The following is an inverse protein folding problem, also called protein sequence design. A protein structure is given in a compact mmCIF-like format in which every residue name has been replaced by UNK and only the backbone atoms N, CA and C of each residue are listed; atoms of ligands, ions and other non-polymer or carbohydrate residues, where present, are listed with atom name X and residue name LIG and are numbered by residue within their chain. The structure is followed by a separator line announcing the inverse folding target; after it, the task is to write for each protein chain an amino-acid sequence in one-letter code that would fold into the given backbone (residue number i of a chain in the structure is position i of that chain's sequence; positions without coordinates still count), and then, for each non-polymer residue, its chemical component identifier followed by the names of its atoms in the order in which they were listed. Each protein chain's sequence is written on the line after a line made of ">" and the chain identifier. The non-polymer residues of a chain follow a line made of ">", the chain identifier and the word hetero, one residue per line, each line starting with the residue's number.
data_IF_725344837317
#
_entry.id   IF_725344837317
#
_cell.length_a   1.000
_cell.length_b   1.000
_cell.length_c   1.000
_cell.angle_alpha   90.00
_cell.angle_beta   90.00
_cell.angle_gamma   90.00
#
_symmetry.space_group_name_H-M   'P 1'
#
loop_
_entity.id
_entity.type
_entity.pdbx_description
1 polymer ?
#
# COMPACT_ATOMS: atom_id res chain seq x y z
N UNK A 1 -20.15 11.32 -22.75
CA UNK A 1 -19.73 11.55 -21.40
C UNK A 1 -18.68 9.99 -20.53
N UNK A 2 -17.54 10.99 -20.36
CA UNK A 2 -16.89 9.74 -19.45
C UNK A 2 -17.40 10.17 -17.86
N UNK A 3 -17.82 8.86 -17.18
CA UNK A 3 -17.82 9.37 -15.75
C UNK A 3 -16.98 8.08 -15.06
N UNK A 4 -16.15 9.17 -13.87
CA UNK A 4 -15.17 9.06 -12.94
C UNK A 4 -15.49 8.13 -12.13
N UNK A 5 -15.78 7.41 -11.03
CA UNK A 5 -16.21 7.18 -9.86
C UNK A 5 -15.08 7.00 -8.96
N UNK A 6 -15.18 8.16 -7.80
CA UNK A 6 -14.21 7.90 -6.59
C UNK A 6 -12.94 9.36 -7.43
N UNK A 7 -12.78 10.67 -6.30
CA UNK A 7 -12.17 11.42 -6.60
C UNK A 7 -10.86 11.07 -5.70
N UNK A 8 -9.94 9.62 -5.60
CA UNK A 8 -9.19 9.52 -4.87
C UNK A 8 -7.77 9.89 -5.70
N UNK A 9 -6.74 9.17 -5.34
CA UNK A 9 -5.30 9.37 -5.89
C UNK A 9 -5.73 9.43 -7.51
N UNK A 10 -6.07 7.75 -7.80
CA UNK A 10 -6.06 6.87 -9.38
C UNK A 10 -7.17 8.07 -10.26
N UNK A 11 -8.29 8.63 -9.04
CA UNK A 11 -9.67 8.90 -9.92
C UNK A 11 -9.22 10.28 -10.86
N UNK A 12 -8.65 11.36 -9.62
CA UNK A 12 -8.22 12.39 -9.76
C UNK A 12 -6.87 12.75 -11.36
N UNK A 13 -6.10 11.83 -11.24
CA UNK A 13 -5.79 11.48 -12.26
C UNK A 13 -6.16 11.33 -13.49
N UNK A 14 -6.88 9.93 -13.65
CA UNK A 14 -7.76 9.65 -14.40
C UNK A 14 -8.71 10.92 -15.36
N UNK A 15 -9.34 11.64 -14.13
CA UNK A 15 -9.76 12.83 -14.62
C UNK A 15 -9.15 13.81 -15.86
N UNK A 16 -8.26 14.03 -14.91
CA UNK A 16 -6.84 14.91 -15.61
C UNK A 16 -6.83 14.79 -17.19
N UNK A 17 -6.49 13.01 -17.03
CA UNK A 17 -6.45 12.81 -18.19
C UNK A 17 -7.38 12.16 -19.30
N UNK A 18 -8.45 11.83 -18.78
CA UNK A 18 -9.83 12.06 -19.93
C UNK A 18 -10.55 13.56 -20.17
N UNK A 19 -10.06 14.23 -19.44
CA UNK A 19 -10.27 15.31 -20.20
C UNK A 19 -9.86 16.06 -21.47
N UNK A 20 -8.93 15.41 -22.17
CA UNK A 20 -8.52 15.91 -23.47
C UNK A 20 -9.30 15.80 -24.31
N UNK A 21 -9.44 16.63 -24.94
CA UNK A 21 -10.81 16.73 -26.11
C UNK A 21 -11.86 17.56 -25.83
N UNK A 22 -13.11 17.01 -26.43
CA UNK A 22 -14.11 17.87 -25.96
C UNK A 22 -15.18 16.71 -25.49
N UNK A 23 -14.54 15.61 -24.95
CA UNK A 23 -16.18 14.87 -24.20
C UNK A 23 -15.61 15.58 -22.81
N UNK A 24 -17.38 15.58 -22.15
CA UNK A 24 -17.67 16.15 -20.96
C UNK A 24 -16.92 14.97 -19.89
N UNK A 25 -16.59 15.59 -18.66
CA UNK A 25 -16.09 14.33 -17.73
C UNK A 25 -16.44 14.67 -16.25
N UNK A 26 -17.68 13.78 -16.12
CA UNK A 26 -17.74 13.94 -14.53
C UNK A 26 -17.39 12.73 -13.32
N UNK A 27 -16.48 13.45 -12.45
CA UNK A 27 -16.13 12.58 -10.70
C UNK A 27 -17.42 12.56 -9.72
N UNK A 28 -17.52 11.33 -9.37
CA UNK A 28 -18.29 11.62 -8.58
C UNK A 28 -17.42 10.62 -7.45
N UNK A 29 -17.98 11.61 -6.07
CA UNK A 29 -17.27 11.14 -5.66
C UNK A 29 -18.41 11.35 -3.99
N UNK A 30 -18.21 9.71 -3.84
CA UNK A 30 -19.11 9.52 -2.08
C UNK A 30 -18.88 10.47 -1.09
N UNK A 31 -17.67 11.28 -0.60
CA UNK A 31 -17.27 12.02 0.54
C UNK A 31 -17.51 13.57 0.48
N UNK A 32 -17.42 14.47 1.04
CA UNK A 32 -17.31 15.59 0.68
C UNK A 32 -16.38 16.73 0.19
N UNK A 33 -15.42 15.90 0.27
CA UNK A 33 -14.16 16.41 -0.56
C UNK A 33 -13.52 15.12 -1.42
N UNK A 34 -12.87 14.71 -2.16
CA UNK A 34 -11.91 14.22 -2.91
C UNK A 34 -10.46 13.93 -2.35
N UNK A 35 -9.66 13.09 -2.51
CA UNK A 35 -8.16 12.24 -2.03
C UNK A 35 -8.21 12.70 -0.64
N UNK A 36 -8.89 12.33 0.19
CA UNK A 36 -8.86 11.96 1.61
C UNK A 36 -7.57 11.15 1.71
N UNK A 37 -7.21 9.64 1.22
CA UNK A 37 -6.24 9.27 1.47
C UNK A 37 -5.06 9.36 1.58
N UNK A 38 -4.69 10.71 0.54
CA UNK A 38 -3.90 11.84 0.24
C UNK A 38 -3.59 12.19 0.89
N UNK A 39 -4.40 13.07 1.54
CA UNK A 39 -4.70 13.38 3.42
C UNK A 39 -3.80 13.47 4.51
N UNK A 40 -3.87 11.87 4.75
CA UNK A 40 -3.68 10.93 5.67
C UNK A 40 -2.12 10.00 5.69
N UNK A 41 -2.21 9.97 4.24
CA UNK A 41 -0.80 9.91 4.05
C UNK A 41 0.69 10.22 4.33
N UNK A 42 1.77 9.76 4.63
CA UNK A 42 2.92 9.90 4.97
C UNK A 42 3.26 10.95 6.34
N UNK A 43 1.66 10.44 7.57
CA UNK A 43 1.36 11.18 8.37
C UNK A 43 1.42 12.59 8.15
N UNK A 44 0.20 13.05 6.92
CA UNK A 44 -0.17 14.12 6.59
C UNK A 44 0.64 14.88 5.73
N UNK A 45 1.64 14.53 5.47
CA UNK A 45 2.92 15.13 4.54
C UNK A 45 2.68 14.63 3.03
N UNK A 46 2.21 13.23 2.93
CA UNK A 46 2.32 12.73 1.31
C UNK A 46 3.37 12.64 0.74
N UNK A 47 3.87 10.64 0.60
CA UNK A 47 4.68 9.88 -0.04
C UNK A 47 4.27 9.99 -1.37
N UNK A 48 4.45 11.48 -1.95
CA UNK A 48 4.04 11.14 -3.44
C UNK A 48 3.94 9.97 -4.76
N UNK A 49 6.20 9.63 -4.37
CA UNK A 49 6.57 9.05 -5.21
C UNK A 49 7.66 8.28 -4.70
N UNK A 50 7.98 6.74 -4.87
CA UNK A 50 9.28 6.33 -4.23
C UNK A 50 10.38 7.45 -4.95
N UNK A 51 11.67 7.29 -4.28
CA UNK A 51 13.08 7.36 -5.63
C UNK A 51 13.25 6.20 -6.39
N UNK A 52 12.76 5.30 -6.56
CA UNK A 52 12.67 4.17 -7.45
C UNK A 52 12.08 2.81 -7.39
N UNK A 53 11.31 2.49 -8.55
CA UNK A 53 10.23 1.74 -8.98
C UNK A 53 10.94 0.43 -8.96
N UNK A 54 10.63 -0.40 -7.36
CA UNK A 54 11.22 -2.41 -7.99
C UNK A 54 10.31 -2.98 -7.89
N UNK A 55 9.51 -3.68 -9.22
CA UNK A 55 8.55 -4.08 -9.71
C UNK A 55 8.41 -5.76 -8.79
N UNK A 56 9.63 -5.88 -8.43
CA UNK A 56 9.96 -7.37 -7.70
C UNK A 56 9.12 -7.60 -5.76
N UNK A 57 9.19 -6.05 -5.48
CA UNK A 57 8.42 -5.85 -4.21
C UNK A 57 7.28 -5.62 -4.63
N UNK A 58 6.37 -5.40 -5.65
CA UNK A 58 5.00 -5.72 -5.40
C UNK A 58 4.74 -6.80 -5.54
N UNK A 59 3.33 -6.70 -4.74
CA UNK A 59 2.36 -8.29 -4.23
C UNK A 59 1.09 -8.58 -5.35
N UNK A 60 0.97 -9.28 -6.07
CA UNK A 60 0.19 -9.47 -7.07
C UNK A 60 -0.12 -11.36 -7.16
N UNK A 61 -1.63 -11.57 -7.36
CA UNK A 61 -1.87 -12.55 -7.28
C UNK A 61 -1.78 -13.42 -8.94
N UNK A 62 -1.91 -11.97 -10.29
CA UNK A 62 -1.85 -11.74 -11.65
C UNK A 62 -1.13 -11.98 -12.05
N UNK A 63 -0.48 -11.98 -13.55
CA UNK A 63 0.79 -12.61 -13.77
C UNK A 63 1.92 -11.22 -13.94
N UNK A 64 3.36 -11.61 -13.46
CA UNK A 64 3.72 -10.66 -13.18
C UNK A 64 3.92 -9.62 -14.47
N UNK A 65 4.74 -10.15 -15.58
CA UNK A 65 4.62 -9.43 -16.46
C UNK A 65 3.73 -8.01 -16.74
N UNK A 66 2.28 -8.28 -16.39
CA UNK A 66 1.48 -7.30 -16.98
C UNK A 66 1.79 -6.28 -15.55
N UNK A 67 2.26 -6.49 -14.65
CA UNK A 67 2.53 -5.60 -13.26
C UNK A 67 3.66 -4.73 -13.78
N UNK A 68 4.86 -5.18 -14.37
CA UNK A 68 5.98 -4.63 -14.49
C UNK A 68 5.20 -3.94 -16.14
N UNK A 69 4.54 -4.19 -16.98
CA UNK A 69 4.03 -3.43 -18.03
C UNK A 69 3.61 -2.30 -17.79
N UNK A 70 2.29 -2.22 -16.25
CA UNK A 70 1.48 -1.21 -15.93
C UNK A 70 2.67 -0.25 -15.20
N UNK A 71 3.77 -0.55 -14.17
CA UNK A 71 4.71 0.17 -13.90
C UNK A 71 5.74 0.92 -14.63
N UNK A 72 5.91 0.43 -15.77
CA UNK A 72 6.69 1.10 -16.59
C UNK A 72 6.12 2.23 -17.53
N UNK A 73 4.76 2.20 -17.61
CA UNK A 73 3.78 2.97 -18.18
C UNK A 73 3.77 4.73 -17.68
N UNK A 74 4.16 4.87 -16.95
CA UNK A 74 4.23 6.36 -16.65
C UNK A 74 5.93 6.38 -15.81
N UNK A 75 6.85 6.62 -16.18
CA UNK A 75 8.56 6.63 -15.90
C UNK A 75 8.09 7.53 -14.27
N UNK A 76 9.35 7.24 -13.23
CA UNK A 76 9.25 7.89 -12.36
C UNK A 76 9.23 9.55 -12.53
N UNK A 77 10.55 9.81 -13.20
CA UNK A 77 10.86 11.25 -13.38
C UNK A 77 9.70 12.00 -13.97
N UNK A 78 8.79 11.40 -15.12
CA UNK A 78 8.03 11.85 -15.72
C UNK A 78 6.63 12.03 -14.85
N UNK A 79 6.10 11.29 -13.91
CA UNK A 79 5.50 11.76 -12.90
C UNK A 79 5.89 12.57 -11.99
N UNK A 80 7.09 12.57 -11.56
CA UNK A 80 7.64 13.95 -10.80
C UNK A 80 7.80 15.24 -11.53
N UNK A 81 8.10 15.30 -13.06
CA UNK A 81 7.77 16.51 -13.98
C UNK A 81 6.33 17.03 -13.81
N UNK A 82 5.39 15.57 -13.82
CA UNK A 82 3.92 16.00 -14.01
C UNK A 82 3.42 17.13 -12.62
N UNK A 83 4.02 16.26 -11.33
CA UNK A 83 3.52 16.95 -10.38
C UNK A 83 4.22 18.33 -9.81
N UNK A 84 5.71 18.53 -10.43
CA UNK A 84 6.29 19.88 -10.31
C UNK A 84 5.62 21.04 -11.56
N UNK A 85 5.41 20.49 -12.35
CA UNK A 85 5.11 21.27 -13.67
C UNK A 85 3.46 21.16 -13.76
N UNK A 86 2.39 20.57 -13.60
CA UNK A 86 1.10 21.08 -14.18
C UNK A 86 0.53 20.83 -13.12
N UNK A 87 0.31 19.79 -12.06
CA UNK A 87 -0.08 20.07 -10.88
C UNK A 87 0.50 21.49 -10.02
N UNK A 88 1.78 21.66 -10.10
CA UNK A 88 2.52 22.80 -9.94
C UNK A 88 3.07 22.56 -7.95
N UNK A 89 3.25 21.50 -7.66
CA UNK A 89 3.75 21.14 -6.85
C UNK A 89 5.14 20.25 -6.65
N UNK A 90 6.20 21.50 -6.16
CA UNK A 90 7.84 20.39 -5.93
C UNK A 90 7.81 19.97 -5.04
N UNK A 91 8.43 18.96 -5.54
CA UNK A 91 9.08 17.92 -5.02
C UNK A 91 10.35 17.66 -4.44
N UNK A 92 10.64 16.85 -3.13
CA UNK A 92 11.69 17.24 -2.52
C UNK A 92 12.17 15.74 -2.39
N UNK A 93 13.52 15.13 -2.34
CA UNK A 93 13.85 13.57 -1.88
C UNK A 93 14.57 13.89 -0.36
N UNK A 94 13.73 13.22 0.42
CA UNK A 94 14.19 12.76 1.57
C UNK A 94 14.85 11.10 1.87
N UNK A 95 16.53 11.96 1.76
CA UNK A 95 17.72 10.67 1.59
C UNK A 95 17.60 9.89 2.40
N UNK A 96 17.38 9.89 3.99
CA UNK A 96 17.36 8.61 5.03
C UNK A 96 16.11 8.10 4.40
N UNK A 97 15.24 8.22 3.89
CA UNK A 97 13.78 7.62 3.68
C UNK A 97 13.70 7.52 2.21
N UNK A 98 14.58 7.37 1.69
CA UNK A 98 14.54 7.42 -0.05
C UNK A 98 12.82 7.24 -0.43
N UNK A 99 12.26 8.91 -0.17
CA UNK A 99 10.83 8.96 0.10
C UNK A 99 10.60 10.54 -1.23
N UNK A 100 9.96 10.73 -1.74
CA UNK A 100 9.38 12.46 -1.89
C UNK A 100 8.65 12.74 -1.58
N UNK A 101 8.62 13.75 -1.39
CA UNK A 101 7.54 14.72 -0.71
C UNK A 101 7.28 16.19 -1.18
N UNK A 102 6.33 16.95 -0.90
CA UNK A 102 6.33 18.02 -1.68
C UNK A 102 6.93 18.87 -0.78
N UNK A 103 7.32 19.81 -1.53
CA UNK A 103 8.77 21.00 -0.44
C UNK A 103 8.12 21.42 1.02
N UNK A 104 6.57 21.58 0.79
CA UNK A 104 5.78 22.11 1.57
C UNK A 104 5.36 21.43 3.08
N UNK A 105 6.10 20.01 2.66
CA UNK A 105 5.96 18.73 3.70
C UNK A 105 3.80 18.69 4.30
N UNK A 106 2.84 19.19 3.50
CA UNK A 106 1.82 19.02 3.40
C UNK A 106 1.03 18.29 2.22
N UNK A 107 0.42 17.34 2.97
CA UNK A 107 -0.28 16.71 1.89
C UNK A 107 -1.19 16.90 0.84
N UNK A 108 -2.04 18.61 1.53
CA UNK A 108 -3.30 19.42 1.21
C UNK A 108 -2.64 19.30 -0.07
N UNK A 109 -1.47 20.34 0.10
CA UNK A 109 -1.16 21.14 -1.06
C UNK A 109 -0.97 19.90 -2.60
N UNK A 110 -0.76 18.19 -2.46
CA UNK A 110 -0.68 17.80 -3.65
C UNK A 110 -2.44 17.38 -3.80
N UNK A 111 -3.19 16.90 -2.76
CA UNK A 111 -4.18 17.22 -2.89
C UNK A 111 -5.34 18.13 -3.63
N UNK A 112 -5.35 19.38 -3.08
CA UNK A 112 -5.88 20.41 -4.16
C UNK A 112 -4.84 20.67 -5.50
N UNK A 113 -3.92 20.51 -5.39
CA UNK A 113 -3.02 20.87 -6.78
C UNK A 113 -3.90 19.97 -7.81
N UNK A 114 -4.23 18.71 -7.61
CA UNK A 114 -4.65 17.60 -8.52
C UNK A 114 -6.19 17.91 -8.45
N UNK A 115 -7.07 18.25 -7.23
CA UNK A 115 -8.25 18.47 -7.88
C UNK A 115 -8.53 20.19 -8.70
N UNK A 116 -7.02 21.11 -8.64
CA UNK A 116 -7.55 22.48 -9.09
C UNK A 116 -7.21 21.90 -10.64
N UNK A 117 -6.08 21.12 -10.64
CA UNK A 117 -5.61 20.84 -12.73
C UNK A 117 -6.91 20.07 -13.11
N UNK A 118 -7.68 18.95 -12.52
CA UNK A 118 -8.57 18.45 -12.81
C UNK A 118 -10.18 19.21 -13.16
N UNK A 119 -10.36 20.27 -12.39
CA UNK A 119 -10.94 21.59 -12.98
C UNK A 119 -10.82 22.22 -14.13
N UNK A 120 -9.38 22.79 -14.06
CA UNK A 120 -8.95 23.54 -15.15
C UNK A 120 -8.72 22.40 -16.34
N UNK A 121 -8.85 21.21 -16.23
CA UNK A 121 -9.19 20.73 -17.73
C UNK A 121 -10.56 20.35 -18.42
N UNK A 122 -11.09 20.55 -17.10
CA UNK A 122 -12.66 20.70 -17.69
C UNK A 122 -13.30 19.48 -16.74
N UNK A 123 -13.21 19.12 -16.15
CA UNK A 123 -13.93 17.99 -15.02
C UNK A 123 -14.72 18.32 -13.89
N UNK A 124 -15.87 17.96 -14.24
CA UNK A 124 -16.83 18.66 -13.03
C UNK A 124 -17.05 17.29 -12.04
N UNK A 125 -17.21 18.37 -10.75
CA UNK A 125 -17.28 17.05 -9.70
C UNK A 125 -18.85 17.22 -8.49
N UNK A 126 -18.88 15.94 -8.68
CA UNK A 126 -20.37 15.89 -7.79
C UNK A 126 -19.90 14.97 -6.40
N UNK A 127 -19.66 15.92 -5.57
CA UNK A 127 -19.47 15.60 -4.56
C UNK A 127 -20.84 14.68 -3.37
N UNK A 128 -20.43 14.06 -2.28
CA UNK A 128 -21.49 13.48 -1.64
C UNK A 128 -22.60 12.79 -2.41
N UNK A 129 -22.01 11.87 -3.71
CA UNK A 129 -22.55 11.33 -4.77
C UNK A 129 -22.06 9.77 -4.56
N UNK A 130 -22.67 8.73 -4.03
CA UNK A 130 -22.74 7.46 -3.68
C UNK A 130 -22.60 6.75 -4.45
N UNK A 131 -22.24 6.28 -5.35
CA UNK A 131 -22.43 5.00 -6.61
C UNK A 131 -22.78 4.00 -5.86
N UNK A 132 -23.78 2.85 -6.26
CA UNK A 132 -24.17 1.73 -5.91
C UNK A 132 -23.82 0.48 -6.76
N UNK A 133 -23.88 0.59 -8.09
CA UNK A 133 -23.52 -0.25 -9.38
C UNK A 133 -23.84 0.19 -11.04
N UNK A 134 -23.19 -0.52 -11.62
CA UNK A 134 -23.43 -0.35 -12.94
C UNK A 134 -24.38 -1.13 -13.80
N UNK A 135 -25.23 -0.04 -14.94
CA UNK A 135 -25.66 -0.91 -15.65
C UNK A 135 -25.61 -0.79 -17.08
N UNK A 136 -25.80 -1.58 -17.83
CA UNK A 136 -25.44 -1.71 -19.33
C UNK A 136 -26.98 -0.88 -20.06
N UNK A 137 -27.16 0.37 -20.68
CA UNK A 137 -27.40 1.42 -21.40
C UNK A 137 -27.47 1.17 -22.82
N UNK A 138 -28.67 0.96 -23.42
CA UNK A 138 -28.19 0.40 -24.36
C UNK A 138 -27.52 -0.62 -25.04
N UNK A 139 -27.23 0.06 -26.70
CA UNK A 139 -26.09 -1.77 -26.98
C UNK A 139 -24.19 -0.76 -26.77
N UNK A 140 -24.41 0.61 -26.22
CA UNK A 140 -23.03 1.32 -25.84
C UNK A 140 -22.65 1.91 -25.21
N UNK A 141 -23.95 2.33 -23.99
CA UNK A 141 -23.70 3.09 -22.88
C UNK A 141 -23.75 2.61 -21.62
N UNK A 142 -23.02 2.87 -20.53
CA UNK A 142 -23.23 2.95 -18.90
C UNK A 142 -24.64 3.57 -18.35
N UNK A 143 -25.14 3.29 -17.39
CA UNK A 143 -26.20 4.07 -16.80
C UNK A 143 -25.84 3.40 -15.45
N UNK A 144 -24.82 4.29 -14.48
CA UNK A 144 -23.95 4.62 -12.86
C UNK A 144 -25.37 4.53 -12.36
N UNK A 145 -25.70 4.11 -10.96
CA UNK A 145 -26.36 3.94 -10.59
C UNK A 145 -26.17 4.98 -9.13
N UNK A 146 -26.92 5.80 -8.62
CA UNK A 146 -26.05 6.89 -7.59
C UNK A 146 -27.52 6.53 -6.57
N UNK A 147 -26.63 7.36 -5.53
CA UNK A 147 -28.33 7.78 -4.24
C UNK A 147 -28.63 8.60 -4.57
N UNK A 148 -28.22 9.93 -5.91
CA UNK A 148 -28.77 11.22 -6.31
C UNK A 148 -29.69 10.89 -7.81
N UNK A 149 -30.42 9.74 -8.11
CA UNK A 149 -30.44 9.14 -9.11
C UNK A 149 -29.53 8.46 -10.16
N UNK A 150 -30.07 8.12 -11.34
CA UNK A 150 -29.29 7.18 -12.42
C UNK A 150 -28.04 8.34 -13.37
N UNK A 151 -26.54 8.27 -13.97
CA UNK A 151 -26.62 8.86 -14.42
C UNK A 151 -25.85 7.72 -16.19
N UNK A 152 -26.38 8.38 -17.32
CA UNK A 152 -25.84 7.79 -18.49
C UNK A 152 -24.40 8.49 -18.62
N UNK A 153 -23.82 7.16 -19.01
CA UNK A 153 -22.41 7.30 -19.35
C UNK A 153 -21.97 6.75 -20.93
N UNK A 154 -21.11 6.89 -21.33
CA UNK A 154 -20.36 6.51 -22.77
C UNK A 154 -19.32 5.42 -22.10
N UNK A 155 -18.32 5.79 -21.57
CA UNK A 155 -17.41 5.38 -20.38
C UNK A 155 -17.11 5.76 -19.09
N UNK A 156 -16.89 4.96 -18.08
CA UNK A 156 -17.03 4.48 -16.96
C UNK A 156 -15.24 4.08 -15.96
N UNK A 157 -14.83 5.05 -15.17
CA UNK A 157 -13.58 4.58 -15.06
C UNK A 157 -13.85 4.27 -13.62
N UNK A 158 -13.81 2.66 -12.56
CA UNK A 158 -13.79 2.95 -11.65
C UNK A 158 -12.32 2.99 -11.06
N UNK A 159 -12.55 3.94 -10.16
CA UNK A 159 -11.51 4.84 -9.40
C UNK A 159 -11.48 4.41 -8.21
N UNK A 160 -12.62 3.32 -7.56
CA UNK A 160 -12.59 3.29 -5.87
C UNK A 160 -12.40 3.42 -4.97
N UNK A 161 -10.74 2.63 -5.26
CA UNK A 161 -10.33 2.06 -4.45
C UNK A 161 -10.21 1.12 -4.07
N UNK A 162 -10.10 0.12 -2.70
CA UNK A 162 -10.30 -0.96 -2.14
C UNK A 162 -11.19 -1.10 -1.00
N UNK A 163 -10.37 -1.59 0.20
CA UNK A 163 -10.96 -1.78 1.64
C UNK A 163 -10.75 -0.88 2.49
N UNK A 164 -9.40 -0.89 2.64
CA UNK A 164 -7.97 -0.04 3.59
C UNK A 164 -9.12 1.46 3.83
N UNK A 165 -8.78 1.83 5.27
CA UNK A 165 -9.07 2.84 5.32
C UNK A 165 -10.47 3.05 5.02
N UNK A 166 -11.46 2.46 5.87
CA UNK A 166 -13.01 2.94 4.95
C UNK A 166 -13.62 4.17 5.32
N UNK A 167 -12.88 5.14 6.44
CA UNK A 167 -13.40 6.24 7.11
C UNK A 167 -13.21 7.17 5.66
N UNK A 168 -12.08 7.25 4.67
CA UNK A 168 -11.63 7.71 3.58
C UNK A 168 -13.07 7.57 1.93
N UNK A 169 -13.61 6.47 2.16
CA UNK A 169 -14.73 6.66 1.06
C UNK A 169 -14.17 4.88 0.43
N UNK A 170 -13.29 4.57 0.65
CA UNK A 170 -12.83 3.11 0.40
C UNK A 170 -13.65 1.80 0.88
N UNK A 171 -15.10 1.52 0.47
CA UNK A 171 -15.81 0.73 1.06
C UNK A 171 -16.09 -0.44 0.19
N UNK A 172 -15.27 -0.37 -0.97
CA UNK A 172 -15.27 -2.09 -1.99
C UNK A 172 -16.44 -2.04 -2.97
N UNK A 173 -17.07 -1.10 -3.16
CA UNK A 173 -18.04 -1.05 -3.91
C UNK A 173 -17.54 -1.11 -5.45
N UNK A 174 -16.52 -0.96 -6.07
CA UNK A 174 -16.11 -1.05 -7.10
C UNK A 174 -15.67 -2.79 -7.26
N UNK A 175 -14.82 -3.28 -6.11
CA UNK A 175 -14.66 -4.49 -6.34
C UNK A 175 -16.27 -5.69 -6.23
N UNK A 176 -17.07 -4.85 -5.62
CA UNK A 176 -18.58 -5.78 -6.31
C UNK A 176 -19.35 -5.10 -7.65
N UNK A 177 -19.01 -3.96 -7.87
CA UNK A 177 -19.13 -3.68 -9.50
C UNK A 177 -18.35 -4.74 -10.20
N UNK A 178 -17.14 -5.01 -9.94
CA UNK A 178 -15.85 -5.98 -10.83
C UNK A 178 -17.04 -7.07 -10.73
N UNK A 179 -17.13 -7.82 -9.73
CA UNK A 179 -17.74 -9.03 -10.00
C UNK A 179 -18.82 -9.12 -10.56
N UNK A 180 -19.71 -8.57 -10.59
CA UNK A 180 -20.71 -7.98 -11.23
C UNK A 180 -20.46 -8.18 -12.49
N UNK A 181 -19.96 -7.52 -13.08
CA UNK A 181 -19.57 -7.41 -14.67
C UNK A 181 -18.92 -8.89 -15.10
N UNK A 182 -18.86 -9.65 -14.62
CA UNK A 182 -18.23 -11.15 -14.44
C UNK A 182 -16.92 -10.81 -14.81
N UNK A 183 -15.93 -10.03 -13.88
CA UNK A 183 -14.46 -9.74 -13.37
C UNK A 183 -14.41 -10.91 -12.35
N UNK A 184 -12.75 -11.72 -12.63
CA UNK A 184 -12.26 -12.34 -11.31
C UNK A 184 -11.91 -10.86 -10.56
N UNK A 185 -12.35 -11.77 -9.07
CA UNK A 185 -11.46 -10.76 -8.49
C UNK A 185 -11.04 -11.46 -7.14
N UNK A 186 -9.66 -11.24 -7.16
CA UNK A 186 -8.43 -12.36 -6.41
C UNK A 186 -8.88 -11.97 -4.56
N UNK A 187 -8.80 -12.60 -3.75
CA UNK A 187 -9.52 -12.95 -2.46
C UNK A 187 -8.71 -11.55 -1.83
N UNK A 188 -9.58 -10.63 -1.10
CA UNK A 188 -9.21 -9.21 -0.75
C UNK A 188 -8.53 -9.86 0.74
N UNK A 189 -7.41 -9.05 1.32
CA UNK A 189 -6.70 -8.75 2.63
C UNK A 189 -6.40 -7.62 3.12
N UNK A 190 -5.92 -6.94 4.12
CA UNK A 190 -5.48 -5.97 4.55
C UNK A 190 -4.05 -6.10 4.47
N UNK A 191 -3.23 -5.00 3.80
CA UNK A 191 -2.21 -5.13 3.77
C UNK A 191 -0.92 -4.14 4.13
N UNK A 192 0.09 -4.04 4.32
CA UNK A 192 0.56 -3.05 5.12
C UNK A 192 -0.45 -2.41 6.41
N UNK A 193 -0.56 -3.59 7.02
CA UNK A 193 -1.14 -3.99 8.64
C UNK A 193 -0.35 -4.01 9.53
N UNK A 194 -0.51 -3.28 11.28
CA UNK A 194 0.31 -3.97 11.86
C UNK A 194 0.07 -5.31 12.23
N UNK A 195 0.50 -5.89 13.22
CA UNK A 195 0.53 -7.41 13.40
C UNK A 195 0.12 -7.12 14.90
N UNK A 196 -0.46 -7.82 15.31
CA UNK A 196 -1.06 -8.38 16.84
C UNK A 196 -0.54 -9.27 17.70
N UNK A 197 -0.50 -8.91 18.96
CA UNK A 197 -0.10 -10.38 19.83
C UNK A 197 -0.86 -10.00 20.66
N UNK A 198 -1.82 -10.65 21.03
CA UNK A 198 -3.16 -11.08 22.05
C UNK A 198 -2.48 -11.45 23.16
N UNK A 199 -1.54 -11.85 22.90
CA UNK A 199 -0.68 -12.13 24.62
C UNK A 199 0.34 -11.38 25.20
N UNK A 200 0.03 -9.87 24.42
CA UNK A 200 0.66 -8.65 24.86
C UNK A 200 2.29 -9.04 25.64
N UNK A 201 2.89 -10.04 25.19
CA UNK A 201 4.11 -10.46 25.76
C UNK A 201 5.16 -9.24 25.28
N UNK A 202 5.17 -8.34 24.57
CA UNK A 202 6.08 -7.16 24.40
C UNK A 202 5.23 -5.76 25.20
N UNK A 203 3.90 -6.40 25.47
CA UNK A 203 3.52 -4.74 25.67
C UNK A 203 3.71 -3.56 26.54
N UNK A 204 5.12 -4.31 27.41
CA UNK A 204 6.08 -3.14 28.11
C UNK A 204 7.42 -2.70 27.18
N UNK A 205 7.65 -3.01 25.71
CA UNK A 205 8.34 -2.47 25.03
C UNK A 205 7.80 -1.45 23.87
N UNK A 206 6.67 -1.08 24.57
CA UNK A 206 5.30 -0.17 23.50
C UNK A 206 6.43 1.50 23.55
N UNK A 207 6.33 1.80 21.92
CA UNK A 207 7.07 3.59 22.11
C UNK A 207 8.23 2.88 21.54
N UNK A 208 9.10 1.80 21.88
CA UNK A 208 10.72 1.40 21.36
C UNK A 208 10.35 1.24 19.59
N UNK A 209 10.98 2.07 19.16
CA UNK A 209 11.62 1.82 17.50
C UNK A 209 13.22 1.73 17.43
N UNK A 210 13.22 0.23 16.29
CA UNK A 210 14.64 0.23 15.61
C UNK A 210 14.91 -0.20 14.43
N UNK A 211 15.66 0.58 14.12
CA UNK A 211 16.44 -0.68 12.18
C UNK A 211 16.48 -1.82 12.69
N UNK A 212 15.19 -2.55 11.81
CA UNK A 212 15.66 -4.07 11.93
C UNK A 212 15.61 -4.84 10.53
N UNK A 213 15.93 -6.14 10.40
CA UNK A 213 15.90 -6.97 9.41
C UNK A 213 15.07 -8.30 9.77
N UNK A 214 13.57 -7.87 8.66
CA UNK A 214 12.78 -8.99 9.12
C UNK A 214 12.59 -10.11 7.94
N UNK A 215 12.08 -11.31 8.20
CA UNK A 215 12.05 -12.13 7.57
C UNK A 215 10.80 -12.96 7.54
N UNK A 216 10.20 -13.32 6.49
CA UNK A 216 8.79 -14.03 6.63
C UNK A 216 8.96 -15.27 5.61
N UNK A 217 8.57 -16.37 6.28
CA UNK A 217 8.50 -17.64 5.74
C UNK A 217 7.59 -18.47 5.94
N UNK A 218 6.64 -18.13 4.68
CA UNK A 218 5.24 -19.07 4.23
C UNK A 218 5.08 -19.90 2.58
N UNK A 219 4.55 -20.89 2.70
CA UNK A 219 4.38 -21.37 1.35
C UNK A 219 5.52 -21.99 0.50
N UNK A 220 6.76 -22.15 1.15
CA UNK A 220 8.02 -22.91 0.76
C UNK A 220 8.89 -21.34 0.23
N UNK A 221 7.96 -20.26 0.49
CA UNK A 221 8.47 -18.94 0.17
C UNK A 221 9.52 -17.93 1.45
N UNK A 222 10.47 -17.46 1.10
CA UNK A 222 10.50 -16.30 2.17
C UNK A 222 10.71 -14.66 1.26
N UNK A 223 10.33 -14.07 1.76
CA UNK A 223 10.91 -12.54 1.88
C UNK A 223 11.34 -11.91 2.72
N UNK A 224 12.01 -10.74 2.38
CA UNK A 224 12.90 -10.39 3.45
C UNK A 224 12.44 -8.15 3.40
N UNK A 225 12.51 -7.77 4.59
CA UNK A 225 12.74 -6.12 4.30
C UNK A 225 13.28 -5.70 5.60
N UNK A 226 14.18 -4.88 5.45
CA UNK A 226 14.81 -3.85 6.06
C UNK A 226 13.89 -2.63 6.48
N UNK A 227 14.25 -2.27 7.67
CA UNK A 227 13.36 -1.02 7.98
C UNK A 227 13.12 -0.90 9.28
N UNK A 228 12.63 0.34 10.10
CA UNK A 228 12.13 0.64 10.73
C UNK A 228 10.95 -0.53 11.99
N UNK A 229 11.66 -0.80 12.91
CA UNK A 229 10.44 -1.15 13.54
C UNK A 229 9.65 -0.75 14.65
N UNK A 230 8.57 -0.56 15.28
CA UNK A 230 7.96 0.04 16.51
C UNK A 230 7.21 -1.18 17.29
N UNK A 231 7.90 -1.35 18.16
CA UNK A 231 7.03 -1.89 19.45
C UNK A 231 5.53 -0.97 20.00
N UNK A 232 4.31 -1.44 19.67
CA UNK A 232 3.03 -0.77 20.08
C UNK A 232 2.39 -1.76 21.11
N UNK A 233 1.24 -1.26 21.99
CA UNK A 233 0.85 -1.67 23.12
C UNK A 233 0.11 -2.74 23.01
N UNK A 234 -0.07 -3.32 21.41
CA UNK A 234 -0.78 -4.38 21.12
C UNK A 234 -0.22 -5.32 20.15
N UNK A 235 1.02 -4.89 19.51
CA UNK A 235 2.11 -5.32 19.22
C UNK A 235 2.94 -5.33 18.18
N UNK A 236 3.29 -5.16 17.03
CA UNK A 236 4.21 -4.31 15.79
C UNK A 236 3.93 -3.49 14.92
N UNK A 237 4.66 -2.81 14.81
CA UNK A 237 4.60 -2.08 13.53
C UNK A 237 5.83 -1.31 13.18
N UNK A 238 5.80 -0.36 12.28
CA UNK A 238 6.47 0.35 11.44
C UNK A 238 7.12 -0.48 10.25
N UNK A 239 7.72 0.48 9.13
CA UNK A 239 8.20 0.13 8.03
C UNK A 239 8.20 -1.69 7.59
N UNK A 240 9.32 -2.29 7.94
CA UNK A 240 9.68 -3.43 8.11
C UNK A 240 8.88 -4.60 8.35
N UNK A 241 7.77 -4.23 9.33
CA UNK A 241 6.57 -5.32 9.47
C UNK A 241 5.56 -5.03 8.80
N UNK A 242 5.24 -3.62 8.61
CA UNK A 242 4.07 -3.44 7.24
C UNK A 242 4.70 -4.27 5.87
N UNK A 243 5.56 -4.26 5.51
CA UNK A 243 5.96 -4.27 4.00
C UNK A 243 5.53 -6.21 4.43
N UNK A 244 6.05 -6.69 5.36
CA UNK A 244 6.06 -8.15 5.16
C UNK A 244 4.45 -8.96 5.81
N UNK A 245 3.51 -7.80 6.52
CA UNK A 245 2.73 -8.43 7.17
C UNK A 245 1.36 -8.78 6.37
N UNK A 246 1.75 -8.63 4.90
CA UNK A 246 0.51 -9.69 3.99
C UNK A 246 1.24 -11.03 4.31
N UNK A 247 2.53 -11.43 3.99
CA UNK A 247 2.54 -12.97 4.28
C UNK A 247 2.02 -13.48 5.58
N UNK A 248 1.83 -12.80 6.93
CA UNK A 248 1.39 -13.24 7.96
C UNK A 248 -0.40 -13.34 7.76
N UNK A 249 -0.91 -12.11 7.45
CA UNK A 249 -2.55 -12.02 6.95
C UNK A 249 -2.87 -13.01 5.83
N UNK A 250 -1.94 -13.18 4.81
CA UNK A 250 -2.34 -14.40 4.33
C UNK A 250 -2.09 -16.09 4.17
N UNK A 251 -1.49 -16.43 5.18
CA UNK A 251 -1.19 -17.25 6.17
C UNK A 251 -2.71 -18.00 7.21
N UNK A 252 -3.02 -16.81 7.59
CA UNK A 252 -3.82 -17.23 8.22
C UNK A 252 -5.75 -16.96 7.90
N UNK A 253 -5.75 -16.75 6.97
CA UNK A 253 -6.51 -16.67 5.70
C UNK A 253 -6.79 -17.92 5.10
N UNK A 254 -5.45 -18.96 4.60
CA UNK A 254 -5.32 -19.82 3.89
C UNK A 254 -5.73 -20.91 5.03
N UNK A 255 -6.01 -21.19 5.78
CA UNK A 255 -5.66 -21.79 6.89
C UNK A 255 -4.30 -23.04 7.06
N UNK A 256 -3.78 -22.73 6.10
CA UNK A 256 -2.22 -23.90 5.99
C UNK A 256 -1.47 -23.13 7.25
N UNK A 257 -0.12 -23.67 7.34
CA UNK A 257 0.79 -23.47 7.95
C UNK A 257 0.92 -21.87 7.81
N UNK A 258 1.11 -21.77 9.33
CA UNK A 258 0.88 -19.73 9.66
C UNK A 258 2.34 -19.46 9.38
N UNK A 259 2.75 -18.06 8.67
CA UNK A 259 3.84 -17.65 8.82
C UNK A 259 4.72 -17.64 9.89
N UNK A 260 6.18 -17.93 9.47
CA UNK A 260 7.35 -17.74 10.58
C UNK A 260 8.06 -16.18 10.29
N UNK A 261 7.71 -15.51 11.01
CA UNK A 261 8.12 -14.26 10.86
C UNK A 261 9.60 -13.93 12.01
N UNK A 262 10.76 -13.84 11.18
CA UNK A 262 11.94 -13.45 12.21
C UNK A 262 12.76 -12.49 12.30
N UNK A 263 13.06 -11.74 13.45
CA UNK A 263 13.97 -10.42 13.45
C UNK A 263 15.62 -10.96 13.52
N UNK A 264 15.91 -10.29 13.05
CA UNK A 264 17.40 -9.76 13.58
C UNK A 264 17.59 -8.31 14.21
N UNK A 265 17.57 -7.88 15.09
CA UNK A 265 17.39 -6.75 15.72
C UNK A 265 18.52 -5.87 15.64
N UNK A 266 19.45 -6.44 14.91
CA UNK A 266 20.28 -4.75 14.86
C UNK A 266 21.39 -5.90 13.54
N UNK A 267 22.55 -5.11 12.69
CA UNK A 267 23.42 -5.15 11.75
C UNK A 267 24.23 -6.29 12.28
N UNK A 268 24.81 -6.46 13.67
CA UNK A 268 25.71 -7.66 14.09
C UNK A 268 24.53 -9.09 14.00
N UNK A 269 25.63 -9.84 13.29
CA UNK A 269 25.47 -10.97 13.00
C UNK A 269 26.10 -12.24 14.29
N UNK A 270 25.55 -13.70 14.44
CA UNK A 270 25.88 -14.73 15.25
C UNK A 270 26.88 -14.74 15.31
N UNK A 271 28.02 -14.49 14.53
CA UNK A 271 29.45 -15.03 14.70
C UNK A 271 30.04 -13.52 15.41
N UNK A 272 29.68 -12.35 15.09
CA UNK A 272 30.05 -11.30 15.49
C UNK A 272 30.12 -11.28 17.39
N UNK A 273 28.46 -11.54 17.80
CA UNK A 273 27.99 -11.75 18.78
C UNK A 273 28.74 -12.67 19.80
N UNK A 274 28.58 -13.84 19.30
CA UNK A 274 29.77 -15.02 19.58
C UNK A 274 30.95 -14.51 20.77
N UNK A 275 31.95 -13.44 19.67
CA UNK A 275 33.03 -12.94 19.51
C UNK A 275 32.77 -11.78 20.85
N UNK A 276 31.31 -10.52 20.87
CA UNK A 276 31.55 -9.73 21.88
C UNK A 276 30.96 -10.55 23.22
N UNK A 277 30.55 -11.71 23.06
CA UNK A 277 30.38 -12.77 24.40
C UNK A 277 31.18 -13.06 24.85
N UNK A 278 32.41 -13.27 24.45
CA UNK A 278 33.78 -14.21 25.24
C UNK A 278 34.79 -13.18 25.90
N UNK A 279 34.88 -13.88 26.99
CA UNK A 279 35.91 -13.73 27.96
C UNK A 279 36.57 -12.37 28.83
N UNK A 280 35.00 -11.78 29.27
CA UNK A 280 35.23 -10.40 29.72
C UNK A 280 34.50 -10.72 31.38
N UNK A 281 34.84 -9.66 32.40
CA UNK A 281 34.00 -9.55 33.44
C UNK A 281 33.01 -8.60 33.08
N UNK A 282 32.61 -8.40 31.73
CA UNK A 282 31.35 -7.39 31.74
C UNK A 282 30.23 -8.03 31.93
N UNK A 283 28.65 -7.43 31.87
CA UNK A 283 27.64 -7.86 32.29
C UNK A 283 27.37 -8.33 30.88
N UNK A 284 26.58 -9.61 30.72
CA UNK A 284 26.03 -9.49 28.95
C UNK A 284 25.00 -8.34 28.92
N UNK A 285 23.74 -7.78 29.58
CA UNK A 285 23.37 -6.78 29.12
C UNK A 285 24.17 -5.72 28.74
N UNK A 286 24.89 -5.51 29.44
CA UNK A 286 26.03 -4.11 29.17
C UNK A 286 26.41 -4.42 27.66
N UNK A 287 26.82 -5.84 27.00
CA UNK A 287 26.88 -5.76 25.91
C UNK A 287 26.26 -5.51 24.54
N UNK A 288 25.26 -6.08 24.77
CA UNK A 288 24.12 -6.10 24.24
C UNK A 288 23.29 -4.13 24.31
N UNK A 289 23.17 -3.93 24.81
CA UNK A 289 22.86 -2.47 25.22
C UNK A 289 23.65 -1.59 24.81
N UNK A 290 24.99 -1.81 23.86
CA UNK A 290 25.59 -0.76 22.77
C UNK A 290 24.77 -1.10 21.43
N UNK A 291 24.07 -1.85 21.54
CA UNK A 291 23.68 -2.19 20.60
C UNK A 291 22.10 -1.95 20.09
N UNK A 292 21.32 -2.33 21.38
CA UNK A 292 19.77 -2.28 21.39
C UNK A 292 19.17 -2.04 22.29
N UNK A 293 18.24 -0.68 22.57
CA UNK A 293 17.17 -0.39 23.60
C UNK A 293 17.51 -1.58 25.28
N UNK A 294 18.15 -0.55 25.84
CA UNK A 294 18.17 -1.16 27.22
C UNK A 294 17.08 -2.56 27.31
N UNK A 295 15.69 -1.34 27.74
CA UNK A 295 14.46 -2.50 27.55
C UNK A 295 14.07 -4.17 26.63
N UNK A 296 15.41 -3.83 25.45
CA UNK A 296 14.90 -4.74 24.56
C UNK A 296 15.75 -6.10 25.13
N UNK A 297 17.15 -5.68 25.25
CA UNK A 297 18.22 -6.48 25.52
C UNK A 297 18.00 -6.97 26.55
N UNK A 298 17.39 -6.56 27.80
CA UNK A 298 16.37 -6.97 29.29
C UNK A 298 15.69 -8.32 28.72
N UNK A 299 15.07 -7.79 27.93
CA UNK A 299 13.59 -8.95 27.74
C UNK A 299 13.91 -10.02 26.63
N UNK A 300 14.83 -9.80 26.03
CA UNK A 300 15.63 -11.19 24.69
C UNK A 300 16.77 -12.30 26.08
N UNK A 301 17.11 -11.31 26.83
CA UNK A 301 17.56 -11.76 27.84
C UNK A 301 17.08 -12.97 28.91
N UNK A 302 15.97 -12.59 29.18
CA UNK A 302 15.01 -13.18 30.30
C UNK A 302 14.12 -14.05 29.15
N UNK A 303 14.04 -14.38 27.61
CA UNK A 303 13.45 -14.93 27.31
C UNK A 303 14.06 -15.56 26.69
N UNK A 304 15.60 -15.83 26.90
CA UNK A 304 16.93 -16.87 26.54
C UNK A 304 17.15 -17.49 28.11
N UNK A 305 16.24 -17.32 28.83
CA UNK A 305 16.96 -17.51 30.14
C UNK A 305 18.24 -17.36 30.99
N UNK A 306 18.40 -16.26 30.44
CA UNK A 306 19.98 -15.60 30.98
C UNK A 306 19.46 -14.55 31.78
N UNK A 307 20.31 -14.48 33.35
CA UNK A 307 20.14 -13.81 33.92
C UNK A 307 20.85 -12.32 33.56
N UNK A 308 20.18 -11.54 34.35
CA UNK A 308 20.09 -10.20 34.57
C UNK A 308 21.78 -9.49 34.29
N UNK A 309 22.33 -10.16 35.89
CA UNK A 309 23.50 -10.11 36.04
C UNK A 309 24.40 -11.10 35.70
N UNK A 310 24.22 -11.68 35.27
CA UNK A 310 25.31 -12.34 33.95
C UNK A 310 26.40 -11.59 33.67
N UNK A 311 27.92 -12.19 33.83
CA UNK A 311 28.93 -11.94 32.90
C UNK A 311 29.16 -12.83 31.18
N UNK A 312 30.36 -11.90 30.62
CA UNK A 312 30.24 -12.96 29.69
C UNK A 312 31.24 -14.14 30.03
N UNK A 313 32.35 -13.51 30.87
CA UNK A 313 32.84 -14.76 31.62
C UNK A 313 32.32 -16.01 31.87
N UNK A 314 30.60 -15.83 32.35
CA UNK A 314 29.96 -16.79 33.35
C UNK A 314 28.74 -17.61 32.60
N UNK A 315 29.06 -17.00 30.92
CA UNK A 315 27.78 -17.47 30.22
C UNK A 315 28.30 -18.91 29.51
N UNK A 316 27.09 -19.49 30.28
CA UNK A 316 27.46 -21.34 29.70
C UNK A 316 27.25 -21.45 28.04
N UNK A 317 28.03 -22.54 27.16
CA UNK A 317 27.39 -22.55 25.85
C UNK A 317 26.50 -22.50 25.33
N UNK A 318 25.38 -22.80 25.77
CA UNK A 318 23.96 -23.37 25.37
C UNK A 318 23.13 -22.14 25.82
N UNK A 319 23.46 -21.08 26.80
CA UNK A 319 23.03 -19.53 27.00
C UNK A 319 23.25 -18.83 26.01
N UNK A 320 25.06 -19.12 25.71
CA UNK A 320 25.39 -18.14 24.26
C UNK A 320 24.57 -18.36 23.23
N UNK A 321 24.15 -19.71 23.03
CA UNK A 321 23.43 -20.19 21.64
C UNK A 321 21.73 -19.54 21.55
N UNK A 322 21.32 -19.72 23.01
CA UNK A 322 19.91 -19.35 22.84
C UNK A 322 19.92 -17.90 22.77
N UNK A 323 20.95 -16.72 23.22
CA UNK A 323 21.03 -15.58 23.24
C UNK A 323 21.13 -15.01 22.20
N UNK A 324 21.86 -15.77 21.05
CA UNK A 324 22.86 -15.38 19.88
C UNK A 324 21.63 -15.73 18.71
N UNK A 325 20.51 -16.71 19.26
CA UNK A 325 19.23 -16.63 18.20
C UNK A 325 18.12 -15.44 18.47
N UNK A 326 17.89 -15.59 19.75
CA UNK A 326 17.39 -14.47 20.21
C UNK A 326 17.81 -12.79 19.43
N UNK A 327 18.84 -12.81 19.06
CA UNK A 327 19.51 -11.42 18.66
C UNK A 327 19.19 -11.23 17.25
N UNK A 328 19.46 -12.86 16.87
CA UNK A 328 19.89 -12.55 15.10
C UNK A 328 18.60 -13.25 14.34
N UNK A 329 17.77 -13.99 15.10
CA UNK A 329 16.27 -14.58 14.07
C UNK A 329 15.55 -14.98 15.19
N UNK A 330 15.36 -14.00 16.27
CA UNK A 330 13.89 -14.02 16.91
C UNK A 330 12.72 -14.46 16.28
N UNK A 331 12.26 -15.44 16.31
CA UNK A 331 10.61 -15.80 16.29
C UNK A 331 9.71 -15.08 17.19
N UNK A 332 9.08 -13.83 15.74
CA UNK A 332 8.15 -12.61 16.20
C UNK A 332 6.95 -13.88 16.86
N UNK A 333 6.28 -13.45 17.99
CA UNK A 333 4.88 -14.12 18.22
C UNK A 333 3.58 -13.28 17.97
N UNK A 334 3.29 -13.47 16.94
CA UNK A 334 1.90 -12.71 16.28
C UNK A 334 1.13 -13.68 16.28
N UNK A 335 -0.78 -12.91 16.21
CA UNK A 335 -1.65 -13.50 16.24
C UNK A 335 -2.68 -13.47 15.34
N UNK A 336 -2.77 -12.58 14.70
CA UNK A 336 -3.22 -11.63 14.08
C UNK A 336 -2.51 -10.18 13.15
N UNK A 337 -3.80 -9.22 12.78
CA UNK A 337 -3.73 -8.07 12.41
C UNK A 337 -4.08 -7.01 12.73
N UNK A 338 -4.46 -5.80 12.23
CA UNK A 338 -5.38 -4.36 12.78
C UNK A 338 -6.48 -4.46 11.65
N UNK A 339 -6.20 -5.09 10.79
CA UNK A 339 -7.47 -4.99 9.65
C UNK A 339 -7.57 -3.71 8.90
N UNK A 340 -8.83 -4.29 7.55
CA UNK A 340 -8.71 -3.14 6.90
C UNK A 340 -8.68 -1.18 7.79
N UNK A 341 -9.17 -1.30 8.98
CA UNK A 341 -9.41 0.23 9.60
C UNK A 341 -7.87 0.89 9.89
N UNK A 342 -7.00 0.00 9.48
CA UNK A 342 -5.37 0.20 9.67
C UNK A 342 -4.36 0.10 8.94
N UNK A 343 -4.74 -0.91 7.53
CA UNK A 343 -3.80 -1.56 6.85
C UNK A 343 -4.31 0.17 5.90
N UNK A 344 -2.94 0.30 5.55
CA UNK A 344 -2.37 1.18 4.45
C UNK A 344 -3.24 0.99 3.27
N UNK A 345 -2.97 -0.36 2.93
CA UNK A 345 -3.90 -0.64 1.59
C UNK A 345 -4.59 -2.11 1.48
N UNK A 346 -5.42 -2.63 0.38
CA UNK A 346 -6.16 -3.32 0.03
C UNK A 346 -5.29 -4.06 -0.77
N UNK A 347 -4.77 -5.60 -0.16
CA UNK A 347 -4.39 -7.05 -1.19
C UNK A 347 -5.51 -7.48 -1.74
N UNK A 348 -5.27 -8.09 -3.09
CA UNK A 348 -5.81 -8.98 -3.86
C UNK A 348 -6.80 -7.67 -4.68
N UNK A 349 -8.06 -7.89 -5.63
CA UNK A 349 -8.62 -7.05 -6.30
C UNK A 349 -8.83 -7.63 -7.16
N UNK A 350 -9.21 -7.12 -8.51
CA UNK A 350 -9.38 -7.45 -10.09
C UNK A 350 -7.78 -7.68 -10.64
N UNK A 351 -8.52 -8.79 -11.37
CA UNK A 351 -7.56 -9.48 -11.66
C UNK A 351 -6.60 -8.69 -13.47
N UNK A 352 -5.40 -8.70 -13.07
CA UNK A 352 -4.76 -7.90 -14.38
C UNK A 352 -5.03 -8.53 -15.45
N UNK A 353 -5.16 -9.86 -15.80
CA UNK A 353 -5.24 -10.25 -17.48
C UNK A 353 -6.64 -10.09 -17.65
N UNK A 354 -7.74 -9.44 -16.98
CA UNK A 354 -8.82 -9.19 -17.77
C UNK A 354 -8.59 -7.98 -17.76
N UNK A 355 -8.05 -7.09 -18.09
CA UNK A 355 -7.67 -5.53 -18.10
C UNK A 355 -6.89 -5.21 -19.43
N UNK A 356 -6.77 -4.82 -20.03
CA UNK A 356 -5.99 -4.32 -21.28
C UNK A 356 -4.96 -3.43 -20.83
N UNK A 357 -3.81 -4.14 -20.72
CA UNK A 357 -2.53 -3.22 -20.25
C UNK A 357 -2.19 -1.93 -20.54
N UNK A 358 -2.73 -1.67 -21.90
CA UNK A 358 -2.24 -0.54 -22.66
C UNK A 358 -3.54 1.35 -22.41
N UNK A 359 -4.65 0.75 -22.15
CA UNK A 359 -6.11 1.21 -22.03
C UNK A 359 -6.64 1.17 -20.45
N UNK A 360 -6.35 0.14 -20.05
CA UNK A 360 -7.29 0.14 -18.48
C UNK A 360 -8.86 -0.52 -18.91
N UNK A 361 -8.93 -0.68 -20.20
CA UNK A 361 -10.20 -1.14 -20.42
C UNK A 361 -10.47 -2.39 -19.98
N UNK A 362 -11.62 -2.56 -19.33
CA UNK A 362 -12.17 -4.24 -18.69
C UNK A 362 -12.51 -4.90 -20.57
N UNK A 363 -11.48 -6.65 -20.38
CA UNK A 363 -11.49 -7.27 -21.35
C UNK A 363 -13.48 -8.01 -21.79
N UNK A 364 -13.55 -7.47 -20.39
CA UNK A 364 -15.12 -8.27 -19.75
C UNK A 364 -16.42 -7.24 -20.87
N UNK A 365 -16.37 -6.20 -20.38
CA UNK A 365 -16.99 -5.16 -20.71
C UNK A 365 -16.63 -3.50 -20.93
N UNK A 366 -16.67 -3.44 -22.40
CA UNK A 366 -16.33 -2.50 -23.10
C UNK A 366 -16.98 -0.75 -22.39
N UNK A 367 -16.01 -0.17 -22.67
CA UNK A 367 -16.26 1.16 -22.02
C UNK A 367 -16.31 1.16 -20.36
N UNK A 368 -15.59 -0.04 -19.79
CA UNK A 368 -15.24 0.16 -18.56
C UNK A 368 -14.02 -0.31 -18.15
N UNK A 369 -13.83 1.06 -17.41
CA UNK A 369 -12.10 1.24 -17.19
C UNK A 369 -11.79 0.72 -15.59
N UNK A 370 -10.72 0.28 -15.23
CA UNK A 370 -10.09 -0.26 -13.92
C UNK A 370 -9.05 0.67 -13.63
N UNK A 371 -9.03 1.32 -12.28
CA UNK A 371 -7.36 2.09 -12.16
C UNK A 371 -7.46 2.22 -10.85
N UNK A 372 -6.34 1.96 -10.08
CA UNK A 372 -5.37 2.56 -8.72
C UNK A 372 -5.71 1.02 -8.34
N UNK A 373 -6.31 1.01 -6.37
CA UNK A 373 -6.31 0.41 -5.58
C UNK A 373 -7.30 -1.13 -5.84
N UNK A 374 -8.16 -0.53 -6.57
CA UNK A 374 -9.35 -1.58 -6.91
C UNK A 374 -8.84 -2.99 -7.71
N UNK A 375 -7.56 -3.21 -8.46
CA UNK A 375 -6.72 -3.59 -9.27
C UNK A 375 -6.11 -4.62 -8.13
N UNK A 376 -5.89 -5.77 -8.49
CA UNK A 376 -4.73 -6.68 -7.57
C UNK A 376 -3.37 -6.26 -8.13
N UNK A 377 -3.40 -5.23 -6.79
CA UNK A 377 -1.39 -4.72 -7.39
C UNK A 377 -1.56 -4.10 -5.59
N UNK A 378 -0.55 -4.31 -5.13
CA UNK A 378 0.54 -3.20 -4.29
C UNK A 378 2.12 -3.35 -4.34
N UNK A 379 2.10 -2.34 -3.56
CA UNK A 379 3.37 -2.11 -3.75
C UNK A 379 4.43 -1.82 -2.11
N UNK A 380 5.08 -1.84 -1.74
CA UNK A 380 5.80 -1.43 -0.04
C UNK A 380 5.09 0.16 0.07
N UNK A 381 5.22 0.28 1.65
CA UNK A 381 5.36 1.92 1.97
C UNK A 381 6.19 2.91 1.14
N UNK A 382 6.05 3.84 1.14
CA UNK A 382 6.85 4.82 0.38
C UNK A 382 6.70 5.31 -0.45
N UNK A 383 5.60 5.37 -0.92
CA UNK A 383 4.95 6.14 -2.43
C UNK A 383 4.95 5.44 -3.60
N UNK A 384 5.22 3.89 -3.18
CA UNK A 384 4.69 2.95 -4.21
C UNK A 384 3.46 2.84 -4.71
N UNK A 385 2.46 2.78 -3.73
CA UNK A 385 0.98 2.61 -4.51
C UNK A 385 -0.03 4.23 -4.93
N UNK A 386 0.82 5.37 -4.37
CA UNK A 386 0.52 6.03 -5.01
C UNK A 386 1.21 6.03 -6.72
N UNK A 387 2.76 6.19 -6.65
CA UNK A 387 2.87 5.61 -7.86
C UNK A 387 2.26 4.31 -9.12
N UNK A 388 1.81 3.65 -8.67
CA UNK A 388 0.69 2.95 -8.94
C UNK A 388 -0.55 3.43 -9.26
N UNK A 389 -1.27 3.70 -8.35
CA UNK A 389 -2.43 5.07 -8.64
C UNK A 389 -2.65 5.60 -9.62
N UNK A 390 -0.95 7.02 -10.24
CA UNK A 390 -1.04 7.79 -10.54
C UNK A 390 -0.78 7.06 -12.16
N UNK A 391 0.18 5.99 -12.24
CA UNK A 391 0.26 5.19 -13.99
C UNK A 391 -1.04 4.95 -14.63
N UNK A 392 -1.79 4.17 -13.75
CA UNK A 392 -2.90 3.38 -13.66
C UNK A 392 -3.95 4.19 -13.89
N UNK A 393 -4.41 5.21 -13.28
CA UNK A 393 -5.61 6.38 -13.28
C UNK A 393 -4.74 7.03 -14.83
N UNK A 394 -3.66 7.62 -15.41
CA UNK A 394 -3.18 8.34 -16.47
C UNK A 394 -3.59 7.39 -17.29
N UNK A 395 -3.45 6.27 -17.64
CA UNK A 395 -4.04 5.16 -18.70
C UNK A 395 -5.36 4.87 -18.80
N UNK A 396 -6.21 4.84 -17.31
CA UNK A 396 -7.61 4.54 -17.91
C UNK A 396 -8.21 6.23 -17.89
N UNK A 397 -7.68 6.72 -18.02
CA UNK A 397 -8.01 8.11 -18.26
C UNK A 397 -7.84 9.00 -20.25
N UNK A 398 -7.02 8.54 -20.37
CA UNK A 398 -6.16 8.32 -22.05
C UNK A 398 -7.13 7.09 -22.48
N UNK A 399 -7.46 6.32 -22.13
CA UNK A 399 -8.04 5.18 -23.00
C UNK A 399 -9.55 5.69 -22.93
N UNK A 400 -10.52 5.76 -21.79
CA UNK A 400 -11.71 6.52 -21.61
C UNK A 400 -11.57 7.56 -22.93
N UNK A 401 -10.85 8.47 -22.81
CA UNK A 401 -10.78 9.50 -23.65
C UNK A 401 -10.76 8.84 -25.33
N UNK A 402 -9.89 7.89 -25.73
CA UNK A 402 -9.80 7.71 -27.00
C UNK A 402 -11.01 6.77 -27.01
N UNK A 403 -11.41 5.87 -26.99
CA UNK A 403 -12.79 5.07 -26.75
C UNK A 403 -14.17 6.25 -27.20
N UNK A 404 -13.93 6.90 -26.17
CA UNK A 404 -15.05 8.15 -26.44
C UNK A 404 -14.94 8.83 -27.84
N UNK A 405 -13.50 9.08 -28.23
CA UNK A 405 -13.72 9.84 -29.36
C UNK A 405 -13.66 8.55 -30.33
N UNK A 406 -13.94 7.86 -30.62
CA UNK A 406 -13.63 6.41 -31.98
C UNK A 406 -15.37 6.35 -31.51
N UNK A 407 -15.92 5.89 -30.67
CA UNK A 407 -17.43 5.79 -30.27
C UNK A 407 -18.45 6.97 -31.30
N UNK A 408 -18.79 6.53 -32.74
CA UNK A 408 -19.89 7.60 -33.29
C UNK A 408 -20.44 7.95 -32.23
N UNK A 409 -20.73 9.11 -32.42
CA UNK A 409 -22.19 10.02 -32.12
C UNK A 409 -23.43 9.72 -32.48
N UNK A 410 -23.80 8.45 -31.89
CA UNK A 410 -25.20 8.40 -32.26
C UNK A 410 -26.19 9.48 -32.89
N UNK A 411 -26.63 9.52 -34.65
CA UNK A 411 -27.38 10.45 -35.06
C UNK A 411 -28.74 10.01 -34.40
N UNK A 412 -28.80 11.35 -34.13
CA UNK A 412 -30.92 11.26 -33.74
C UNK A 412 -31.90 11.06 -34.31
#
# INVERSE_FOLDING_TARGET
>A
MIVVVGAGAAGLVAAIHASVGATRVLVLESTADGGRKILISGGGRCNVLPVALEPERFVTDSPAPLLRRLLRSWPLHEQRAFFEREVGVPLHVEEDTRKMFPDSHRARDVRDGLVALARRAGAEFRFQTKVSGLVAAGAHGWRVLTNNGPIEATQVIVATGGLSVPATGSDGVGLTMARELGHAVHQTYPALTPLVDDGHRHAALSGISLEVRLRARWGGRTREAQGGFLFTHRGYSGPAVLDLSHEAVRSGLSGDERAVLRVQWSGVDGPAWGRMFSGSATRVLTVIARELPARLAEQLMIEAGVPLDRRTADLARTERAALVERLTSYVLPWTGDEGYRKAEVTGGGVALDEIDARTMESDRRRGVFFCGEVLDAFGPIGGHNFAWAWATGRLAGLGAAHAASVTPSGGS
#
